data_IF_193153988805
#
_entry.id   IF_193153988805
#
_cell.length_a   1.000
_cell.length_b   1.000
_cell.length_c   1.000
_cell.angle_alpha   90.00
_cell.angle_beta   90.00
_cell.angle_gamma   90.00
#
_symmetry.space_group_name_H-M   'P 1'
#
loop_
_entity.id
_entity.type
_entity.pdbx_description
1 polymer ?
#
# COMPACT_ATOMS: atom_id res chain seq x y z
N UNK A 1 50.01 -4.88 -55.52
CA UNK A 1 49.97 -3.37 -55.40
C UNK A 1 49.42 -3.59 -54.05
N UNK A 2 49.90 -2.25 -53.61
CA UNK A 2 49.91 -2.01 -51.85
C UNK A 2 49.31 -2.42 -50.86
N UNK A 3 50.62 -3.00 -50.00
CA UNK A 3 50.80 -1.98 -48.69
C UNK A 3 49.76 -2.26 -47.48
N UNK A 4 49.79 -3.31 -46.62
CA UNK A 4 50.99 -2.60 -45.46
C UNK A 4 50.27 -1.68 -44.68
N UNK A 5 50.00 -1.89 -43.35
CA UNK A 5 50.22 -1.08 -41.91
C UNK A 5 49.29 -1.93 -40.95
N UNK A 6 49.43 -2.04 -39.81
CA UNK A 6 50.57 -1.59 -38.78
C UNK A 6 49.96 -2.36 -37.20
N UNK A 7 50.65 -2.91 -36.45
CA UNK A 7 50.53 -3.55 -35.06
C UNK A 7 50.50 -2.46 -34.32
N UNK A 8 49.66 -3.21 -33.05
CA UNK A 8 50.19 -2.60 -31.78
C UNK A 8 49.08 -2.28 -30.55
N UNK A 9 49.64 -2.88 -29.44
CA UNK A 9 49.46 -2.44 -28.40
C UNK A 9 48.01 -2.69 -27.61
N UNK A 10 48.34 -3.26 -26.40
CA UNK A 10 47.05 -3.62 -25.36
C UNK A 10 46.94 -2.21 -24.63
N UNK A 11 45.85 -2.13 -23.66
CA UNK A 11 45.54 -1.66 -22.45
C UNK A 11 45.08 -2.83 -21.43
N UNK A 12 45.36 -3.55 -20.80
CA UNK A 12 45.21 -4.01 -19.59
C UNK A 12 43.81 -2.84 -18.44
N UNK A 13 42.85 -3.29 -17.85
CA UNK A 13 42.89 -2.91 -16.25
C UNK A 13 41.78 -1.15 -16.94
N UNK A 14 40.79 -1.54 -16.34
CA UNK A 14 40.05 -0.44 -14.87
C UNK A 14 39.07 -1.53 -14.23
N UNK A 15 40.04 -1.61 -12.82
CA UNK A 15 38.85 -2.44 -11.64
C UNK A 15 38.34 -0.74 -11.46
N UNK A 16 37.19 -0.07 -10.98
CA UNK A 16 36.48 0.19 -10.51
C UNK A 16 35.82 -0.07 -9.69
N UNK A 17 36.77 0.23 -8.33
CA UNK A 17 36.53 -0.01 -7.14
C UNK A 17 36.23 1.27 -6.75
N UNK A 18 34.88 1.71 -6.27
CA UNK A 18 34.24 2.59 -5.74
C UNK A 18 33.07 2.92 -4.80
N UNK A 19 33.20 1.81 -3.54
CA UNK A 19 32.41 1.86 -2.05
C UNK A 19 31.88 3.27 -2.31
N UNK A 20 30.51 3.62 -2.13
CA UNK A 20 30.04 4.68 -1.20
C UNK A 20 28.28 4.13 -0.52
N UNK A 21 28.61 3.81 0.34
CA UNK A 21 27.83 3.09 1.49
C UNK A 21 26.72 4.96 1.90
N UNK A 22 25.81 5.43 0.95
CA UNK A 22 25.27 6.64 1.48
C UNK A 22 25.09 5.88 2.93
N UNK A 23 25.25 5.97 3.84
CA UNK A 23 24.90 6.14 4.92
C UNK A 23 23.31 7.18 4.79
N UNK A 24 22.50 7.08 4.60
CA UNK A 24 21.28 8.51 4.87
C UNK A 24 20.90 8.19 5.99
N UNK A 25 21.29 9.20 7.02
CA UNK A 25 20.66 9.70 8.02
C UNK A 25 19.16 9.89 7.81
N UNK A 26 17.89 8.88 8.53
CA UNK A 26 16.87 8.79 7.97
C UNK A 26 16.35 9.96 8.93
N UNK A 27 16.05 11.16 8.45
CA UNK A 27 15.08 12.13 9.36
C UNK A 27 13.94 11.77 9.93
N UNK A 28 13.76 11.82 11.29
CA UNK A 28 12.23 11.37 11.30
C UNK A 28 11.19 11.74 10.06
N UNK A 29 10.43 10.92 10.09
CA UNK A 29 9.46 11.71 8.72
C UNK A 29 8.58 11.83 10.07
N UNK A 30 8.04 13.23 10.03
CA UNK A 30 7.14 13.65 10.15
C UNK A 30 5.89 12.63 9.74
N UNK A 31 5.32 12.16 10.93
CA UNK A 31 3.80 11.64 11.24
C UNK A 31 2.97 12.21 10.19
N UNK A 32 2.87 11.95 9.09
CA UNK A 32 2.19 11.71 7.91
C UNK A 32 0.68 11.23 8.37
N UNK A 33 -0.43 11.38 8.53
CA UNK A 33 -1.42 11.26 8.61
C UNK A 33 -1.60 10.96 7.16
N UNK A 34 -1.65 9.88 6.61
CA UNK A 34 -2.09 9.04 5.32
C UNK A 34 -3.36 8.54 5.70
N UNK A 35 -4.22 8.49 4.71
CA UNK A 35 -5.78 7.86 4.74
C UNK A 35 -5.96 6.80 3.47
N UNK A 36 -6.81 6.11 3.91
CA UNK A 36 -7.03 5.14 2.67
C UNK A 36 -8.74 5.07 2.77
N UNK A 37 -9.26 5.21 1.77
CA UNK A 37 -11.08 4.69 1.42
C UNK A 37 -11.08 3.50 0.80
N UNK A 38 -11.63 2.84 1.27
CA UNK A 38 -12.11 1.64 0.60
C UNK A 38 -13.65 1.69 0.52
N UNK A 39 -14.30 1.25 -0.72
CA UNK A 39 -15.32 1.14 -0.74
C UNK A 39 -15.79 -0.40 -1.20
N UNK A 40 -17.08 -0.95 -0.81
CA UNK A 40 -17.22 -2.07 -1.42
C UNK A 40 -17.69 -2.60 -2.54
N UNK A 41 -16.77 -3.08 -2.81
CA UNK A 41 -16.65 -3.97 -4.59
C UNK A 41 -17.81 -4.93 -4.51
N UNK A 42 -18.14 -5.84 -3.17
CA UNK A 42 -18.05 -7.25 -3.61
C UNK A 42 -17.23 -8.41 -3.61
N UNK A 43 -16.06 -8.16 -3.43
CA UNK A 43 -14.89 -9.05 -3.28
C UNK A 43 -13.84 -8.23 -2.22
N UNK A 44 -13.00 -9.63 -2.04
CA UNK A 44 -11.81 -8.55 -1.07
C UNK A 44 -11.01 -7.80 -1.52
N UNK A 45 -10.22 -6.84 -0.84
CA UNK A 45 -9.25 -5.98 -1.30
C UNK A 45 -8.26 -5.72 0.01
N UNK A 46 -6.90 -5.11 -0.44
CA UNK A 46 -5.83 -5.48 -0.20
C UNK A 46 -5.37 -4.00 0.55
N UNK A 47 -4.69 -4.20 1.42
CA UNK A 47 -3.95 -2.92 2.28
C UNK A 47 -2.91 -3.24 2.40
N UNK A 48 -1.63 -2.94 1.94
CA UNK A 48 -0.13 -3.24 2.81
C UNK A 48 0.39 -1.58 3.94
N UNK A 49 0.29 -2.37 4.98
CA UNK A 49 0.76 -1.54 6.04
C UNK A 49 1.89 -1.00 5.80
N UNK A 50 2.12 0.41 5.48
CA UNK A 50 3.24 1.48 5.54
C UNK A 50 4.20 0.69 6.69
N UNK A 51 5.75 1.07 6.20
CA UNK A 51 6.97 0.63 7.08
C UNK A 51 6.91 1.81 8.14
N UNK A 52 7.26 1.27 9.38
CA UNK A 52 7.05 2.14 10.46
C UNK A 52 5.44 2.41 11.09
N UNK A 53 4.48 1.50 10.71
CA UNK A 53 3.56 1.97 11.32
C UNK A 53 2.87 0.78 11.69
N UNK A 54 2.97 0.83 13.12
CA UNK A 54 1.69 -0.02 14.56
C UNK A 54 0.83 -0.46 14.70
N UNK A 55 0.42 0.92 14.32
CA UNK A 55 -1.29 1.06 14.58
C UNK A 55 -1.94 1.89 13.58
N UNK A 56 -3.24 1.48 13.00
CA UNK A 56 -3.95 2.37 12.47
C UNK A 56 -5.02 2.40 13.04
N UNK A 57 -5.65 3.59 13.16
CA UNK A 57 -6.97 4.04 12.80
C UNK A 57 -8.31 3.68 12.25
N UNK A 58 -9.19 3.14 12.50
CA UNK A 58 -10.00 2.23 11.30
C UNK A 58 -11.45 3.01 11.60
N UNK A 59 -11.94 3.31 10.49
CA UNK A 59 -13.50 3.54 10.53
C UNK A 59 -14.13 2.63 9.62
N UNK A 60 -15.38 2.27 10.16
CA UNK A 60 -15.91 1.33 9.19
C UNK A 60 -18.22 1.59 9.30
N UNK A 61 -18.33 1.21 7.92
CA UNK A 61 -19.77 1.24 7.93
C UNK A 61 -20.54 0.28 7.19
N UNK A 62 -21.28 -0.71 7.97
CA UNK A 62 -22.12 -1.58 7.53
C UNK A 62 -23.50 -1.30 6.48
N UNK A 63 -23.90 -1.71 5.63
CA UNK A 63 -25.14 -1.78 4.91
C UNK A 63 -26.30 -1.25 6.16
N UNK A 64 -27.00 -0.87 5.73
CA UNK A 64 -28.25 -1.02 5.90
C UNK A 64 -29.19 -2.32 5.72
N UNK A 65 -30.00 -2.39 6.72
CA UNK A 65 -31.16 -3.68 5.90
C UNK A 65 -32.13 -3.68 5.30
N UNK A 66 -32.47 -5.07 4.50
CA UNK A 66 -33.72 -4.51 3.59
C UNK A 66 -34.76 -4.50 3.53
N UNK A 67 -35.55 -3.69 3.19
CA UNK A 67 -37.10 -3.71 3.77
C UNK A 67 -37.81 -4.82 2.90
N UNK A 68 -39.15 -4.84 3.27
CA UNK A 68 -40.01 -5.66 2.44
C UNK A 68 -41.38 -5.03 2.25
N UNK A 69 -41.63 -5.10 1.53
CA UNK A 69 -42.85 -4.18 0.89
C UNK A 69 -44.31 -4.30 1.31
N UNK A 70 -44.21 -5.55 2.25
CA UNK A 70 -45.31 -6.01 3.32
C UNK A 70 -46.40 -6.75 2.94
N UNK A 71 -47.19 -6.94 3.42
CA UNK A 71 -48.75 -7.76 3.46
C UNK A 71 -49.48 -6.66 3.34
N UNK A 72 -50.78 -7.10 2.32
CA UNK A 72 -51.65 -5.37 2.44
C UNK A 72 -51.58 -4.24 2.29
N UNK A 73 -50.29 -4.00 1.45
CA UNK A 73 -49.06 -2.59 0.74
C UNK A 73 -48.65 -2.05 2.24
N UNK A 74 -48.77 -2.25 3.06
CA UNK A 74 -48.24 -2.34 4.32
C UNK A 74 -46.46 -2.15 4.28
N UNK A 75 -46.02 -1.10 3.97
CA UNK A 75 -44.28 -1.75 3.59
C UNK A 75 -43.67 -1.37 5.00
N UNK A 76 -42.79 -2.60 5.08
CA UNK A 76 -41.42 -2.19 6.10
C UNK A 76 -40.48 -1.88 6.14
N UNK A 77 -40.09 -0.68 6.97
CA UNK A 77 -38.50 -0.14 6.28
C UNK A 77 -37.91 -1.67 6.42
N UNK A 78 -36.16 -0.99 6.24
CA UNK A 78 -35.14 -1.78 6.65
C UNK A 78 -34.27 -1.28 7.77
N UNK A 79 -33.70 -1.83 8.17
CA UNK A 79 -33.03 -1.32 9.63
C UNK A 79 -31.74 -0.60 9.15
N UNK A 80 -31.13 0.36 9.75
CA UNK A 80 -30.02 1.46 9.52
C UNK A 80 -29.02 0.58 9.62
N UNK A 81 -27.93 1.08 9.16
CA UNK A 81 -26.69 0.64 8.64
C UNK A 81 -25.50 0.25 10.53
N UNK A 82 -24.43 0.13 10.57
CA UNK A 82 -23.82 0.09 11.77
C UNK A 82 -22.60 0.96 11.47
N UNK A 83 -21.93 2.10 12.32
CA UNK A 83 -20.67 2.68 11.82
C UNK A 83 -19.78 1.98 13.60
N UNK A 84 -18.55 1.48 13.01
CA UNK A 84 -17.22 1.43 13.97
C UNK A 84 -16.34 1.69 13.63
N UNK A 85 -15.55 1.77 14.91
CA UNK A 85 -14.18 2.91 14.90
C UNK A 85 -13.21 2.41 15.76
N UNK A 86 -11.95 2.12 15.91
CA UNK A 86 -11.36 2.29 17.20
C UNK A 86 -9.92 1.61 16.18
N UNK A 87 -8.83 1.75 16.98
CA UNK A 87 -7.45 1.67 16.99
C UNK A 87 -7.03 0.22 16.80
N UNK A 88 -6.53 0.00 15.32
CA UNK A 88 -6.19 -1.81 14.82
C UNK A 88 -4.38 -1.40 15.23
N UNK A 89 -4.14 -2.37 16.27
CA UNK A 89 -2.90 -2.70 16.25
C UNK A 89 -2.40 -3.47 15.10
N UNK A 90 -1.24 -3.03 14.32
CA UNK A 90 -0.60 -3.86 13.05
C UNK A 90 0.81 -3.91 12.83
N UNK A 91 1.04 -5.32 12.06
CA UNK A 91 2.78 -5.32 11.70
C UNK A 91 3.04 -4.53 10.54
N UNK A 92 4.21 -4.11 10.82
CA UNK A 92 4.18 -3.04 9.01
C UNK A 92 5.18 -4.04 8.06
N UNK A 93 4.84 -3.70 6.91
CA UNK A 93 4.32 -4.19 5.83
C UNK A 93 3.78 -5.66 5.82
N UNK A 94 2.68 -5.94 6.41
CA UNK A 94 1.62 -6.89 6.53
C UNK A 94 0.46 -6.75 5.57
N UNK A 95 0.43 -7.49 4.68
CA UNK A 95 -0.94 -7.51 3.66
C UNK A 95 -2.44 -7.57 4.54
N UNK A 96 -3.36 -6.85 4.27
CA UNK A 96 -4.57 -6.90 4.95
C UNK A 96 -5.48 -7.18 3.94
N UNK A 97 -6.61 -7.74 4.45
CA UNK A 97 -8.02 -8.01 3.42
C UNK A 97 -8.95 -7.01 4.22
N UNK A 98 -9.28 -6.40 3.23
CA UNK A 98 -10.00 -5.33 4.03
C UNK A 98 -11.55 -5.42 3.19
#
# INVERSE_FOLDING_TARGET
>A
MHVSRSPSRARPAALALAASAFLGLAAPRAARADMALFSFTGTDQFFTVPLGVTSLAVALWGAGGGGDPGVYSVPASGGGGAFVSGDLAVTPGKMLTV
#
